data_IF_185650633686
#
_entry.id   IF_185650633686
#
_cell.length_a   1.000
_cell.length_b   1.000
_cell.length_c   1.000
_cell.angle_alpha   90.00
_cell.angle_beta   90.00
_cell.angle_gamma   90.00
#
_symmetry.space_group_name_H-M   'P 1'
#
loop_
_entity.id
_entity.type
_entity.pdbx_description
1 polymer ?
#
# COMPACT_ATOMS: atom_id res chain seq x y z
N UNK A 1 20.09 -3.99 -12.16
CA UNK A 1 19.14 -4.58 -10.89
C UNK A 1 19.15 -3.34 -9.88
N UNK A 2 18.15 -3.32 -8.85
CA UNK A 2 17.67 -2.14 -7.93
C UNK A 2 18.84 -1.31 -8.10
N UNK A 3 18.50 -0.23 -7.69
CA UNK A 3 19.59 1.29 -7.70
C UNK A 3 20.79 1.08 -6.40
N UNK A 4 21.42 0.30 -5.88
CA UNK A 4 22.35 -0.23 -5.26
C UNK A 4 21.50 -0.44 -3.74
N UNK A 5 22.51 -0.74 -2.86
CA UNK A 5 21.45 -1.32 -1.03
C UNK A 5 20.50 -0.20 -0.85
N UNK A 6 20.36 1.31 -1.38
CA UNK A 6 19.61 2.29 -1.28
C UNK A 6 17.95 2.01 -1.76
N UNK A 7 18.32 1.63 -2.85
CA UNK A 7 16.96 1.09 -3.85
C UNK A 7 16.67 -0.19 -3.05
N UNK A 8 17.03 -1.49 -2.77
CA UNK A 8 16.96 -2.29 -1.80
C UNK A 8 15.80 -1.84 -1.07
N UNK A 9 16.45 -0.71 0.23
CA UNK A 9 15.75 -0.80 1.24
C UNK A 9 14.45 0.29 1.04
N UNK A 10 14.74 1.26 0.10
CA UNK A 10 13.40 2.01 -0.77
C UNK A 10 12.22 0.89 -1.25
N UNK A 11 12.40 0.01 -1.60
CA UNK A 11 11.83 -0.96 -2.19
C UNK A 11 11.12 -1.57 -0.72
N UNK A 12 11.72 -2.39 0.10
CA UNK A 12 11.48 -2.72 1.47
C UNK A 12 10.15 -2.16 1.89
N UNK A 13 10.67 -1.00 2.23
CA UNK A 13 9.92 0.83 2.39
C UNK A 13 8.62 0.54 2.03
N UNK A 14 8.77 0.69 0.44
CA UNK A 14 7.15 0.44 -0.20
C UNK A 14 6.18 -0.38 0.02
N UNK A 15 6.77 -1.64 0.21
CA UNK A 15 6.12 -2.69 0.32
C UNK A 15 5.38 -2.50 1.49
N UNK A 16 5.84 -2.03 2.74
CA UNK A 16 5.97 -1.85 4.14
C UNK A 16 4.74 -0.71 4.49
N UNK A 17 4.89 0.04 3.62
CA UNK A 17 3.84 1.62 3.57
C UNK A 17 2.40 1.16 2.69
N UNK A 18 2.89 0.73 1.72
CA UNK A 18 1.54 0.17 1.22
C UNK A 18 1.00 -0.61 1.44
N UNK A 19 1.49 -1.54 2.12
CA UNK A 19 0.53 -2.95 3.76
C UNK A 19 -0.16 -2.00 4.37
N UNK A 20 0.48 -1.25 5.57
CA UNK A 20 0.13 -0.83 5.68
C UNK A 20 -1.01 0.16 5.91
N UNK A 21 -0.88 1.19 4.63
CA UNK A 21 -1.96 1.94 4.42
C UNK A 21 -3.26 1.00 3.82
N UNK A 22 -3.09 0.09 3.16
CA UNK A 22 -4.53 -0.71 2.58
C UNK A 22 -5.11 -2.03 3.95
N UNK A 23 -3.89 -2.32 4.79
CA UNK A 23 -4.50 -2.92 5.92
C UNK A 23 -5.53 -1.65 6.98
N UNK A 24 -4.93 -0.07 7.20
CA UNK A 24 -5.63 0.70 7.72
C UNK A 24 -7.09 1.00 7.04
N UNK A 25 -7.15 1.06 5.60
CA UNK A 25 -8.35 1.14 4.52
C UNK A 25 -9.22 -0.50 4.85
N UNK A 26 -8.65 -1.61 5.18
CA UNK A 26 -9.30 -2.36 4.95
C UNK A 26 -10.27 -2.53 6.42
N UNK A 27 -9.47 -2.34 7.22
CA UNK A 27 -9.85 -2.12 8.96
C UNK A 27 -11.03 -1.18 9.34
N UNK A 28 -10.52 0.43 8.41
CA UNK A 28 -11.87 1.22 8.02
C UNK A 28 -13.35 0.54 7.53
N UNK A 29 -12.86 0.30 6.02
CA UNK A 29 -14.16 -0.33 5.15
C UNK A 29 -15.09 -1.19 6.14
N UNK A 30 -14.24 -2.22 6.46
CA UNK A 30 -15.05 -3.65 7.24
C UNK A 30 -15.68 -2.82 8.45
N UNK A 31 -14.97 -1.94 9.79
CA UNK A 31 -15.61 -1.71 10.43
C UNK A 31 -16.78 -0.59 10.16
N UNK A 32 -17.02 0.12 9.05
CA UNK A 32 -18.02 1.04 8.25
C UNK A 32 -18.90 0.33 7.57
N UNK A 33 -18.52 -0.70 6.90
CA UNK A 33 -19.60 -1.27 5.45
C UNK A 33 -19.97 -2.50 6.55
N UNK A 34 -19.17 -3.16 7.47
CA UNK A 34 -19.49 -4.60 7.92
C UNK A 34 -19.15 -6.35 7.12
N UNK A 35 -18.41 -5.54 5.99
CA UNK A 35 -17.47 -7.00 5.26
C UNK A 35 -16.72 -6.57 4.12
N UNK A 36 -16.12 -7.27 3.20
CA UNK A 36 -15.01 -6.94 2.55
C UNK A 36 -15.86 -7.50 0.89
N UNK A 37 -16.34 -6.18 0.16
CA UNK A 37 -17.02 -6.08 -1.17
C UNK A 37 -15.72 -6.26 -2.36
N UNK A 38 -16.36 -6.16 -3.44
CA UNK A 38 -15.59 -6.02 -4.43
C UNK A 38 -14.72 -4.72 -4.69
N UNK A 39 -15.55 -3.86 -4.36
CA UNK A 39 -15.00 -2.48 -4.27
C UNK A 39 -14.17 -2.08 -2.92
N UNK A 40 -14.03 -2.83 -1.76
CA UNK A 40 -13.49 -2.95 -1.41
C UNK A 40 -12.33 -3.36 -1.57
N UNK A 41 -11.89 -4.41 -2.02
CA UNK A 41 -10.38 -5.12 -2.11
C UNK A 41 -9.97 -4.27 -3.62
N UNK A 42 -10.61 -3.97 -4.96
CA UNK A 42 -10.14 -2.87 -5.62
C UNK A 42 -9.46 -1.60 -5.42
N UNK A 43 -9.83 -0.71 -4.00
CA UNK A 43 -9.86 -0.20 -3.27
C UNK A 43 -8.27 -0.27 -3.24
N UNK A 44 -8.45 -0.99 -1.84
CA UNK A 44 -7.47 -1.81 -1.81
C UNK A 44 -5.81 -1.64 -2.23
N UNK A 45 -5.89 -2.23 -3.62
CA UNK A 45 -5.29 -2.61 -5.00
C UNK A 45 -4.58 -0.83 -5.11
N UNK A 46 -5.60 -0.20 -5.36
CA UNK A 46 -5.54 1.52 -5.54
C UNK A 46 -4.34 2.29 -4.87
N UNK A 47 -4.77 1.77 -3.45
CA UNK A 47 -4.39 2.70 -2.11
C UNK A 47 -2.70 1.77 -2.13
N UNK A 48 -2.75 0.24 -1.97
CA UNK A 48 -1.50 -0.54 -2.32
C UNK A 48 -0.57 0.56 -3.27
N UNK A 49 -0.79 0.64 -4.30
CA UNK A 49 -0.32 0.71 -5.84
C UNK A 49 0.11 2.54 -5.20
N UNK A 50 -0.72 3.47 -4.86
CA UNK A 50 -0.15 4.84 -4.67
C UNK A 50 0.51 5.22 -3.54
N UNK A 51 0.34 4.37 -2.66
CA UNK A 51 1.70 4.30 -1.34
C UNK A 51 2.86 4.08 -1.34
N UNK A 52 3.13 2.79 -2.58
CA UNK A 52 4.28 2.25 -2.73
C UNK A 52 4.74 3.04 -4.24
N UNK A 53 4.47 3.66 -4.90
CA UNK A 53 4.46 4.82 -5.90
C UNK A 53 5.35 5.88 -5.32
N UNK A 54 4.32 6.65 -4.17
CA UNK A 54 4.76 7.51 -3.83
C UNK A 54 6.11 7.55 -2.31
N UNK A 55 6.12 6.55 -2.62
CA UNK A 55 7.30 5.98 -1.23
C UNK A 55 8.48 5.96 -2.26
N UNK A 56 8.26 5.56 -3.19
CA UNK A 56 9.41 5.26 -4.20
C UNK A 56 9.77 6.79 -5.11
N UNK A 57 8.66 7.20 -5.13
CA UNK A 57 8.66 9.38 -5.64
C UNK A 57 9.77 10.04 -4.28
N UNK A 58 9.87 9.49 -2.92
CA UNK A 58 10.65 10.16 -2.11
C UNK A 58 12.49 9.75 -2.23
N UNK A 59 13.02 10.93 -2.86
CA UNK A 59 14.58 10.99 -2.75
C UNK A 59 14.99 11.50 -1.60
#
# INVERSE_FOLDING_TARGET
>A
AVDGPGGAVRAGAAVAVALAASAATLRHAVRRLGGVTGDVLGALVEVATAAALLTQAVR
#
